data_IF_150220441309
#
_entry.id   IF_150220441309
#
_cell.length_a   1.000
_cell.length_b   1.000
_cell.length_c   1.000
_cell.angle_alpha   90.00
_cell.angle_beta   90.00
_cell.angle_gamma   90.00
#
_symmetry.space_group_name_H-M   'P 1'
#
loop_
_entity.id
_entity.type
_entity.pdbx_description
1 polymer ?
#
# COMPACT_ATOMS: atom_id res chain seq x y z
N UNK A 1 -19.71 19.23 -24.48
CA UNK A 1 -18.90 18.45 -24.29
C UNK A 1 -17.42 17.81 -24.42
N UNK A 2 -16.46 18.55 -23.37
CA UNK A 2 -14.98 18.37 -24.50
C UNK A 2 -14.47 16.90 -23.55
N UNK A 3 -13.87 15.92 -24.16
CA UNK A 3 -13.48 14.72 -23.80
C UNK A 3 -12.02 14.55 -24.60
N UNK A 4 -11.17 15.25 -24.59
CA UNK A 4 -9.92 14.95 -24.97
C UNK A 4 -9.42 13.98 -24.61
N UNK A 5 -8.85 12.94 -25.05
CA UNK A 5 -8.70 11.58 -24.19
C UNK A 5 -7.15 12.25 -24.16
N UNK A 6 -7.24 11.54 -22.74
CA UNK A 6 -5.18 12.30 -22.49
C UNK A 6 -5.07 11.11 -22.94
N UNK A 7 -4.07 10.62 -23.18
CA UNK A 7 -2.89 10.21 -23.67
C UNK A 7 -2.45 9.00 -22.17
N UNK A 8 -3.15 9.14 -21.19
CA UNK A 8 -2.52 8.94 -20.14
C UNK A 8 -3.39 7.45 -20.17
N UNK A 9 -2.20 6.48 -20.39
CA UNK A 9 -2.73 4.85 -20.04
C UNK A 9 -3.64 4.61 -19.79
N UNK A 10 -4.29 5.64 -18.30
CA UNK A 10 -5.57 5.01 -17.47
C UNK A 10 -6.75 5.15 -18.26
N UNK A 11 -7.49 4.63 -18.69
CA UNK A 11 -8.65 3.78 -18.72
C UNK A 11 -9.57 3.89 -17.75
N UNK A 12 -10.81 4.08 -17.87
CA UNK A 12 -11.99 3.69 -16.96
C UNK A 12 -12.12 2.23 -16.50
N UNK A 13 -11.32 1.29 -17.34
CA UNK A 13 -11.54 -0.20 -17.37
C UNK A 13 -10.14 -0.37 -16.02
N UNK A 14 -9.03 0.20 -16.94
CA UNK A 14 -8.36 -0.13 -15.40
C UNK A 14 -8.20 1.00 -14.24
N UNK A 15 -8.50 1.70 -14.19
CA UNK A 15 -9.11 2.36 -12.79
C UNK A 15 -10.28 2.19 -12.18
N UNK A 16 -11.02 1.33 -12.17
CA UNK A 16 -12.13 -0.01 -11.88
C UNK A 16 -11.76 -0.60 -10.97
N UNK A 17 -10.47 -1.98 -12.11
CA UNK A 17 -9.73 -2.55 -11.52
C UNK A 17 -8.71 -2.32 -10.72
N UNK A 18 -8.24 -1.40 -10.70
CA UNK A 18 -7.93 -0.54 -9.59
C UNK A 18 -7.81 -0.67 -8.21
N UNK A 19 -9.49 0.19 -8.51
CA UNK A 19 -9.97 0.41 -7.15
C UNK A 19 -10.55 -0.83 -6.68
N UNK A 20 -10.72 -2.15 -7.34
CA UNK A 20 -11.30 -3.34 -6.72
C UNK A 20 -9.80 -3.77 -6.13
N UNK A 21 -9.04 -3.74 -6.72
CA UNK A 21 -8.04 -4.16 -6.11
C UNK A 21 -7.25 -3.78 -4.76
N UNK A 22 -7.49 -2.36 -4.67
CA UNK A 22 -7.35 -1.51 -3.59
C UNK A 22 -8.04 -1.54 -2.21
N UNK A 23 -9.21 -2.00 -2.66
CA UNK A 23 -10.57 -2.71 -1.64
C UNK A 23 -9.99 -3.98 -1.36
N UNK A 24 -9.34 -4.77 -2.09
CA UNK A 24 -9.27 -6.22 -1.77
C UNK A 24 -8.11 -6.34 -0.65
N UNK A 25 -6.91 -5.47 -0.93
CA UNK A 25 -5.60 -5.78 0.19
C UNK A 25 -5.32 -4.53 0.54
N UNK A 26 -6.05 -3.11 0.00
CA UNK A 26 -5.44 -2.13 1.07
C UNK A 26 -3.99 -1.51 0.53
N UNK A 27 -3.24 -2.36 -0.54
CA UNK A 27 -2.28 -1.29 -1.19
C UNK A 27 -1.65 -1.22 -2.27
N UNK A 28 -1.73 0.12 -2.29
CA UNK A 28 -1.82 1.17 -3.33
C UNK A 28 -0.44 0.50 -4.26
N UNK A 29 0.62 0.22 -4.37
CA UNK A 29 1.58 -0.38 -4.82
C UNK A 29 1.26 -1.88 -5.73
N UNK A 30 0.74 -2.47 -4.84
CA UNK A 30 0.47 -4.05 -5.14
C UNK A 30 -1.31 -3.54 -6.46
N UNK A 31 -2.10 -3.24 -5.69
CA UNK A 31 -3.02 -2.90 -7.06
C UNK A 31 -2.24 -2.33 -8.22
N UNK A 32 -1.72 -1.01 -8.16
CA UNK A 32 -1.03 -0.35 -9.47
C UNK A 32 -0.49 -1.28 -10.48
N UNK A 33 0.66 -2.14 -9.75
CA UNK A 33 1.24 -3.34 -10.63
C UNK A 33 0.77 -4.31 -11.17
N UNK A 34 -0.86 -4.65 -10.58
CA UNK A 34 -1.70 -5.58 -10.75
C UNK A 34 -2.15 -4.91 -12.51
N UNK A 35 -2.63 -3.85 -12.12
CA UNK A 35 -3.27 -3.01 -13.42
C UNK A 35 -2.30 -2.55 -14.59
N UNK A 36 -0.33 -3.19 -14.25
CA UNK A 36 0.41 -2.54 -15.15
C UNK A 36 0.58 -0.84 -14.83
N UNK A 37 0.37 -0.28 -14.11
CA UNK A 37 0.28 1.36 -13.60
C UNK A 37 1.93 1.58 -12.28
N UNK A 38 1.71 2.55 -12.65
CA UNK A 38 2.77 3.02 -11.29
C UNK A 38 1.84 3.75 -10.18
N UNK A 39 2.58 3.53 -9.16
CA UNK A 39 1.57 4.06 -7.96
C UNK A 39 1.72 5.83 -8.37
N UNK A 40 2.62 6.76 -8.66
CA UNK A 40 2.82 7.96 -9.21
C UNK A 40 1.74 8.14 -9.92
N UNK A 41 1.42 7.20 -11.28
CA UNK A 41 0.43 7.63 -11.87
C UNK A 41 -1.19 7.71 -11.32
N UNK A 42 -1.02 6.75 -10.32
CA UNK A 42 -2.08 6.31 -9.64
C UNK A 42 -2.41 7.80 -8.77
N UNK A 43 -1.18 8.38 -7.95
CA UNK A 43 -1.80 9.64 -7.18
C UNK A 43 -1.86 10.51 -8.57
N UNK A 44 -1.51 10.58 -9.19
CA UNK A 44 -1.67 11.72 -10.78
C UNK A 44 -3.28 11.50 -10.69
N UNK A 45 -3.63 10.67 -11.15
CA UNK A 45 -4.90 10.67 -11.43
C UNK A 45 -5.82 10.97 -10.02
N UNK A 46 -5.13 10.67 -9.11
CA UNK A 46 -6.08 10.92 -7.79
C UNK A 46 -6.49 12.63 -7.57
N UNK A 47 -5.62 13.35 -7.99
CA UNK A 47 -5.09 14.65 -8.42
C UNK A 47 -6.01 15.36 -8.86
N UNK A 48 -6.23 14.52 -10.38
CA UNK A 48 -6.82 15.41 -11.70
C UNK A 48 -8.57 14.85 -11.71
N UNK A 49 -8.75 14.01 -10.71
CA UNK A 49 -10.06 13.43 -10.75
C UNK A 49 -10.78 12.86 -9.49
N UNK A 50 -11.78 14.06 -9.24
CA UNK A 50 -12.13 13.96 -7.86
C UNK A 50 -13.31 12.76 -7.41
N UNK A 51 -14.28 12.48 -8.73
CA UNK A 51 -14.68 10.89 -8.55
C UNK A 51 -13.77 9.88 -8.11
N UNK A 52 -12.79 10.09 -8.97
CA UNK A 52 -11.60 8.71 -8.72
C UNK A 52 -11.35 8.80 -7.19
N UNK A 53 -10.92 10.07 -6.47
CA UNK A 53 -10.25 10.44 -5.00
C UNK A 53 -11.71 9.66 -4.06
N UNK A 54 -13.15 10.08 -4.30
CA UNK A 54 -14.22 9.64 -3.75
C UNK A 54 -14.22 7.94 -3.51
N UNK A 55 -13.83 7.51 -4.70
CA UNK A 55 -14.28 5.82 -4.93
C UNK A 55 -12.65 5.45 -3.97
N UNK A 56 -11.51 5.99 -3.65
CA UNK A 56 -10.38 5.77 -3.62
C UNK A 56 -10.41 5.67 -1.76
N UNK A 57 -11.02 6.54 -1.56
CA UNK A 57 -11.31 6.51 0.17
C UNK A 57 -12.48 5.35 0.32
N UNK A 58 -13.46 5.23 -0.58
CA UNK A 58 -14.43 4.27 0.16
C UNK A 58 -13.71 2.96 -0.15
N UNK A 59 -12.72 2.47 -1.32
CA UNK A 59 -12.45 1.28 -1.42
C UNK A 59 -10.96 1.04 0.00
N UNK A 60 -10.27 2.34 0.23
CA UNK A 60 -9.58 2.14 1.50
C UNK A 60 -10.07 1.97 2.96
N UNK A 61 -11.43 2.22 3.10
CA UNK A 61 -12.25 2.10 3.94
C UNK A 61 -12.58 0.98 4.06
N UNK A 62 -13.26 0.22 3.05
CA UNK A 62 -13.90 -1.42 2.81
C UNK A 62 -12.44 -2.09 3.27
N UNK A 63 -11.33 -1.57 2.50
CA UNK A 63 -9.67 -2.52 3.20
C UNK A 63 -9.58 -2.22 4.48
N UNK A 64 -9.82 -1.41 4.60
CA UNK A 64 -9.63 -1.13 6.25
C UNK A 64 -10.75 -2.21 6.95
N UNK A 65 -11.83 -1.96 6.55
CA UNK A 65 -13.17 -3.01 7.60
C UNK A 65 -12.56 -4.46 7.14
N UNK A 66 -12.40 -4.77 5.94
CA UNK A 66 -11.44 -6.54 5.91
C UNK A 66 -10.82 -6.50 6.62
N UNK A 67 -9.74 -5.96 7.14
CA UNK A 67 -8.58 -5.91 7.56
C UNK A 67 -8.68 -6.36 9.10
N UNK A 68 -9.72 -5.43 9.94
CA UNK A 68 -10.12 -5.21 11.13
C UNK A 68 -10.72 -6.42 11.10
N UNK A 69 -11.75 -7.13 10.19
CA UNK A 69 -12.42 -8.84 10.32
C UNK A 69 -11.31 -9.85 10.75
N UNK A 70 -10.29 -9.55 10.00
CA UNK A 70 -8.90 -10.48 9.48
C UNK A 70 -7.75 -10.81 10.65
N UNK A 71 -8.31 -9.92 11.36
CA UNK A 71 -6.98 -9.47 12.46
C UNK A 71 -7.63 -9.93 13.87
N UNK A 72 -8.79 -10.26 14.11
CA UNK A 72 -9.61 -10.65 15.10
C UNK A 72 -9.29 -12.12 15.37
N UNK A 73 -9.24 -13.02 13.80
CA UNK A 73 -8.43 -14.57 14.31
C UNK A 73 -7.75 -14.80 14.27
N UNK A 74 -6.49 -13.49 14.35
CA UNK A 74 -4.92 -14.10 13.99
C UNK A 74 -4.20 -13.99 15.92
N UNK A 75 -4.25 -15.58 15.71
CA UNK A 75 -3.22 -16.23 16.94
C UNK A 75 -2.38 -15.49 16.81
N UNK A 76 -1.66 -14.46 17.87
CA UNK A 76 -0.23 -13.80 17.96
C UNK A 76 0.86 -15.28 17.97
N UNK A 77 1.96 -14.57 16.99
CA UNK A 77 2.70 -15.53 16.76
C UNK A 77 3.59 -15.72 17.73
N UNK A 78 3.99 -16.91 18.22
CA UNK A 78 4.65 -17.36 19.37
C UNK A 78 5.32 -16.47 19.73
N UNK A 79 5.57 -16.39 20.95
CA UNK A 79 6.73 -15.23 21.74
C UNK A 79 7.65 -15.31 21.35
N UNK A 80 8.13 -16.66 20.96
CA UNK A 80 9.41 -16.65 20.85
C UNK A 80 10.28 -16.54 19.42
N UNK A 81 8.95 -16.03 18.73
CA UNK A 81 9.13 -15.56 17.26
C UNK A 81 9.00 -14.13 17.38
N UNK A 82 8.73 -12.80 18.15
CA UNK A 82 8.63 -11.81 18.45
C UNK A 82 10.30 -11.75 18.64
N UNK A 83 11.14 -11.40 17.45
CA UNK A 83 11.94 -10.51 17.35
C UNK A 83 11.98 -9.40 18.79
N UNK A 84 12.58 -10.08 20.20
CA UNK A 84 13.08 -8.71 21.11
C UNK A 84 13.68 -8.00 20.78
N UNK A 85 13.57 -6.15 20.84
CA UNK A 85 14.32 -5.79 20.05
C UNK A 85 16.04 -5.87 20.81
N UNK A 86 16.92 -6.17 20.09
CA UNK A 86 18.25 -6.29 20.48
C UNK A 86 18.31 -4.94 21.23
N UNK A 87 18.62 -4.69 22.60
CA UNK A 87 19.39 -3.32 23.15
C UNK A 87 20.72 -3.12 22.45
N UNK A 88 20.30 -2.55 21.51
CA UNK A 88 21.99 -2.24 20.59
C UNK A 88 22.84 -1.04 22.15
N UNK A 89 23.09 -1.74 23.26
CA UNK A 89 23.80 -1.07 24.27
C UNK A 89 24.61 -1.99 24.37
N UNK A 90 26.00 -1.42 24.35
CA UNK A 90 27.30 -2.23 25.00
C UNK A 90 28.25 -2.73 23.91
N UNK A 91 28.81 -2.23 22.93
CA UNK A 91 29.98 -2.32 21.93
C UNK A 91 30.60 -1.41 22.56
N UNK A 92 31.29 -1.88 23.86
CA UNK A 92 32.37 -1.03 24.61
C UNK A 92 33.70 -0.53 23.86
N UNK A 93 34.09 0.46 23.64
CA UNK A 93 35.61 0.87 23.25
C UNK A 93 36.50 -0.11 23.66
N UNK A 94 37.02 -0.72 23.15
CA UNK A 94 38.25 -2.06 23.30
C UNK A 94 38.83 -2.93 22.16
N UNK A 95 40.26 -2.36 21.72
CA UNK A 95 40.71 -3.23 21.29
C UNK A 95 41.03 -4.37 20.18
N UNK A 96 41.76 -4.22 19.00
CA UNK A 96 42.38 -4.71 17.96
C UNK A 96 42.65 -5.65 17.61
N UNK A 97 43.65 -5.88 17.25
CA UNK A 97 44.76 -5.20 16.05
C UNK A 97 45.03 -5.28 14.63
N UNK A 98 45.29 -4.09 13.91
CA UNK A 98 46.44 -3.77 12.71
C UNK A 98 46.51 -2.36 12.91
N UNK A 99 47.93 -2.03 13.16
CA UNK A 99 48.38 -0.81 13.15
C UNK A 99 49.41 -0.68 13.98
#
# INVERSE_FOLDING_TARGET
MSTKPDNSRWTGAKAAAFLKLLAGHGKVARAAREVGMSRQAAYRLRARAPQFAQFWEQAMELAKRRRASSRRGRKPVHPLLARKPVPYAEWGDSLGPNG
#
